data_IF_460199668127
#
_entry.id   IF_460199668127
#
_cell.length_a   1.000
_cell.length_b   1.000
_cell.length_c   1.000
_cell.angle_alpha   90.00
_cell.angle_beta   90.00
_cell.angle_gamma   90.00
#
_symmetry.space_group_name_H-M   'P 1'
#
loop_
_entity.id
_entity.type
_entity.pdbx_description
1 polymer ?
#
# COMPACT_ATOMS: atom_id res chain seq x y z
N UNK A 1 -8.52 -31.71 2.59
CA UNK A 1 -9.02 -30.16 2.60
C UNK A 1 -9.70 -29.17 3.04
N UNK A 2 -9.17 -28.47 3.91
CA UNK A 2 -9.59 -28.10 5.26
C UNK A 2 -11.07 -26.64 4.66
N UNK A 3 -12.17 -26.59 5.11
CA UNK A 3 -13.52 -25.67 4.79
C UNK A 3 -12.97 -24.72 5.08
N UNK A 4 -11.78 -23.93 5.31
CA UNK A 4 -11.39 -22.68 5.40
C UNK A 4 -10.92 -22.50 3.82
N UNK A 5 -9.97 -22.92 3.17
CA UNK A 5 -9.48 -22.19 2.23
C UNK A 5 -10.57 -22.48 1.23
N UNK A 6 -11.71 -23.20 1.43
CA UNK A 6 -12.85 -23.16 0.35
C UNK A 6 -13.51 -21.92 0.83
N UNK A 7 -13.50 -21.05 1.38
CA UNK A 7 -14.53 -20.26 1.76
C UNK A 7 -13.89 -19.05 1.80
N UNK A 8 -12.33 -18.28 1.27
CA UNK A 8 -11.38 -17.95 1.05
C UNK A 8 -11.30 -17.74 -0.58
N UNK A 9 -11.63 -18.83 -1.35
CA UNK A 9 -11.60 -19.11 -2.68
C UNK A 9 -13.22 -18.29 -3.11
N UNK A 10 -14.31 -18.40 -2.32
CA UNK A 10 -15.27 -18.43 -2.79
C UNK A 10 -15.58 -16.49 -2.57
N UNK A 11 -14.74 -16.18 -1.55
CA UNK A 11 -14.99 -14.67 -0.96
C UNK A 11 -14.14 -14.19 -1.88
N UNK A 12 -12.99 -14.46 -2.52
CA UNK A 12 -12.56 -14.29 -3.53
C UNK A 12 -12.88 -13.92 -4.78
N UNK A 13 -13.68 -14.33 -5.24
CA UNK A 13 -15.03 -14.90 -6.92
C UNK A 13 -15.93 -14.27 -6.55
N UNK A 14 -16.30 -14.14 -5.24
CA UNK A 14 -17.39 -13.07 -5.19
C UNK A 14 -16.80 -11.67 -5.37
N UNK A 15 -16.12 -11.31 -4.55
CA UNK A 15 -15.41 -9.80 -4.64
C UNK A 15 -15.15 -9.43 -5.94
N UNK A 16 -14.47 -10.31 -6.86
CA UNK A 16 -13.92 -10.21 -8.38
C UNK A 16 -15.57 -9.76 -9.25
N UNK A 17 -16.73 -10.56 -8.71
CA UNK A 17 -17.52 -10.53 -9.72
C UNK A 17 -18.55 -9.36 -9.45
N UNK A 18 -18.49 -8.80 -7.85
CA UNK A 18 -18.57 -7.66 -7.78
C UNK A 18 -18.14 -6.24 -8.24
N UNK A 19 -17.01 -6.21 -7.93
CA UNK A 19 -16.22 -5.27 -8.58
C UNK A 19 -16.62 -5.12 -10.42
N UNK A 20 -16.67 -6.16 -11.10
CA UNK A 20 -17.18 -6.61 -12.73
C UNK A 20 -17.96 -5.84 -12.43
N UNK A 21 -18.77 -6.31 -12.00
CA UNK A 21 -20.34 -5.77 -12.12
C UNK A 21 -20.71 -4.30 -11.36
N UNK A 22 -20.27 -3.78 -10.66
CA UNK A 22 -20.40 -2.22 -10.08
C UNK A 22 -19.30 -1.46 -12.34
N UNK A 23 -18.29 -2.18 -11.82
CA UNK A 23 -18.21 -1.31 -13.34
C UNK A 23 -18.75 -1.40 -14.37
N UNK A 24 -19.34 -2.37 -14.64
CA UNK A 24 -20.73 -3.26 -15.99
C UNK A 24 -21.61 -2.49 -16.04
N UNK A 25 -22.42 -1.61 -14.72
CA UNK A 25 -23.27 -1.17 -14.03
C UNK A 25 -23.01 0.60 -14.66
N UNK A 26 -21.35 1.35 -13.97
CA UNK A 26 -21.06 2.69 -13.81
C UNK A 26 -20.88 2.84 -15.60
N UNK A 27 -20.40 1.51 -16.42
CA UNK A 27 -20.60 2.03 -17.87
C UNK A 27 -21.33 2.22 -18.71
N UNK A 28 -22.81 1.24 -17.91
CA UNK A 28 -24.36 1.84 -18.89
C UNK A 28 -24.44 3.42 -18.36
N UNK A 29 -24.08 3.74 -16.75
CA UNK A 29 -24.32 4.78 -16.23
C UNK A 29 -24.00 6.18 -17.35
N UNK A 30 -22.47 5.50 -17.65
CA UNK A 30 -21.88 7.20 -18.47
C UNK A 30 -22.10 6.67 -20.30
N UNK A 31 -22.96 5.81 -20.73
CA UNK A 31 -23.30 6.06 -21.61
C UNK A 31 -24.40 6.93 -21.92
N UNK A 32 -24.32 7.99 -22.77
CA UNK A 32 -25.24 9.00 -23.14
C UNK A 32 -26.43 8.44 -23.07
N UNK A 33 -26.64 7.54 -24.58
CA UNK A 33 -27.75 6.88 -25.02
C UNK A 33 -28.54 5.92 -24.31
N UNK A 34 -28.04 5.90 -22.79
CA UNK A 34 -29.14 4.97 -22.02
C UNK A 34 -30.28 6.21 -21.58
N UNK A 35 -31.40 5.50 -20.81
CA UNK A 35 -32.75 6.17 -21.02
C UNK A 35 -32.89 6.10 -19.08
N UNK A 36 -33.41 7.07 -18.60
CA UNK A 36 -33.31 6.97 -17.40
C UNK A 36 -33.66 6.40 -16.59
N UNK A 37 -34.81 5.34 -16.76
CA UNK A 37 -35.41 3.93 -16.35
C UNK A 37 -33.79 3.06 -16.42
N UNK A 38 -33.15 3.06 -17.16
CA UNK A 38 -31.91 2.09 -17.08
C UNK A 38 -31.19 2.80 -15.86
N UNK A 39 -31.10 4.11 -16.13
CA UNK A 39 -30.01 4.80 -15.45
C UNK A 39 -30.21 4.86 -13.38
N UNK A 40 -31.45 5.12 -13.67
CA UNK A 40 -31.99 4.64 -12.34
C UNK A 40 -32.14 2.78 -11.60
N UNK A 41 -31.87 1.80 -12.55
CA UNK A 41 -31.69 0.44 -12.20
C UNK A 41 -30.36 0.28 -12.05
N UNK A 42 -29.27 1.36 -12.87
CA UNK A 42 -27.62 0.55 -12.39
C UNK A 42 -27.30 1.47 -11.23
N UNK A 43 -27.79 2.70 -10.93
CA UNK A 43 -27.67 3.10 -9.90
C UNK A 43 -28.18 2.49 -8.73
N UNK A 44 -28.84 2.03 -8.69
CA UNK A 44 -29.77 0.26 -7.21
C UNK A 44 -28.96 -0.79 -7.66
N UNK A 45 -28.50 -1.26 -8.93
CA UNK A 45 -27.67 -2.13 -8.83
C UNK A 45 -26.03 -2.07 -7.97
N UNK A 46 -25.61 -0.77 -8.59
CA UNK A 46 -24.22 -0.22 -8.04
C UNK A 46 -24.60 -0.52 -6.19
N UNK A 47 -25.53 0.51 -5.96
CA UNK A 47 -25.69 0.35 -4.02
C UNK A 47 -26.03 -1.15 -3.70
N UNK A 48 -26.89 -2.02 -3.86
CA UNK A 48 -26.48 -2.94 -3.53
C UNK A 48 -25.34 -3.73 -3.90
N UNK A 49 -24.52 -3.75 -4.48
CA UNK A 49 -22.98 -4.44 -4.51
C UNK A 49 -22.18 -3.84 -3.90
N UNK A 50 -22.20 -2.47 -4.16
CA UNK A 50 -20.91 -1.72 -3.23
C UNK A 50 -21.50 -2.44 -1.42
N UNK A 51 -22.71 -2.24 -1.01
CA UNK A 51 -23.07 -2.80 0.33
C UNK A 51 -22.25 -4.14 0.46
N UNK A 52 -22.32 -5.23 -0.58
CA UNK A 52 -21.32 -6.25 -0.33
C UNK A 52 -19.99 -6.24 -0.06
N UNK A 53 -19.65 -5.29 -1.33
CA UNK A 53 -18.17 -4.95 -0.78
C UNK A 53 -17.93 -4.34 0.39
N UNK A 54 -18.75 -3.67 1.55
CA UNK A 54 -18.68 -2.75 3.01
C UNK A 54 -18.77 -4.98 3.60
N UNK A 55 -19.44 -5.26 3.73
CA UNK A 55 -19.41 -6.94 4.03
C UNK A 55 -18.18 -7.42 3.76
N UNK A 56 -17.63 -7.47 2.64
CA UNK A 56 -16.91 -8.13 2.33
C UNK A 56 -15.38 -7.17 2.75
N UNK A 57 -14.70 -6.23 3.04
CA UNK A 57 -14.07 -5.36 3.59
C UNK A 57 -14.23 -5.90 5.05
N UNK A 58 -14.98 -5.67 5.70
CA UNK A 58 -15.66 -6.14 6.82
C UNK A 58 -14.55 -7.28 7.43
N UNK A 59 -15.25 -8.43 6.18
CA UNK A 59 -14.44 -9.91 6.76
C UNK A 59 -13.16 -9.53 6.74
N UNK A 60 -12.74 -8.99 5.62
CA UNK A 60 -10.95 -8.96 5.71
C UNK A 60 -10.61 -7.81 6.63
N UNK A 61 -11.17 -7.27 7.97
CA UNK A 61 -11.02 -6.22 8.90
C UNK A 61 -10.06 -4.87 8.12
N UNK A 62 -10.55 -4.33 6.73
CA UNK A 62 -10.18 -3.38 6.52
C UNK A 62 -9.13 -3.48 6.04
N UNK A 63 -8.27 -4.66 5.86
CA UNK A 63 -6.99 -4.55 5.48
C UNK A 63 -6.63 -4.47 3.92
N UNK A 64 -6.31 -3.34 3.34
CA UNK A 64 -6.35 -2.65 2.31
C UNK A 64 -5.08 -3.57 1.03
N UNK A 65 -3.90 -3.93 2.36
CA UNK A 65 -3.27 -4.83 1.06
C UNK A 65 -3.66 -6.08 0.87
N UNK A 66 -4.53 -7.24 1.98
CA UNK A 66 -4.79 -8.40 2.08
C UNK A 66 -6.43 -7.86 0.93
N UNK A 67 -6.91 -7.00 0.82
CA UNK A 67 -8.36 -6.91 0.29
C UNK A 67 -7.59 -6.58 -0.95
N UNK A 68 -6.75 -5.66 -1.57
CA UNK A 68 -5.66 -5.41 -2.96
C UNK A 68 -5.27 -6.57 -3.88
N UNK A 69 -4.62 -7.76 -2.68
CA UNK A 69 -4.06 -8.86 -3.14
C UNK A 69 -5.28 -9.68 -3.85
N UNK A 70 -6.09 -9.60 -2.91
CA UNK A 70 -7.17 -10.75 -3.25
C UNK A 70 -8.09 -10.08 -4.41
N UNK A 71 -8.41 -9.09 -4.19
CA UNK A 71 -9.95 -8.45 -5.20
C UNK A 71 -8.87 -7.20 -5.77
N UNK A 72 -8.22 -6.88 -5.59
CA UNK A 72 -7.75 -5.17 -6.65
C UNK A 72 -8.38 -4.36 -6.02
N UNK A 73 -7.38 -3.03 -6.41
CA UNK A 73 -8.07 -1.93 -5.83
C UNK A 73 -9.21 -1.69 -6.29
N UNK A 74 -9.56 -1.80 -7.18
CA UNK A 74 -11.09 -1.60 -8.17
C UNK A 74 -11.96 -1.81 -7.00
N UNK A 75 -12.05 -2.75 -6.64
CA UNK A 75 -13.04 -3.51 -6.34
C UNK A 75 -13.64 -2.98 -4.24
N UNK A 76 -12.30 -2.43 -3.94
CA UNK A 76 -12.44 -1.54 -2.49
C UNK A 76 -12.66 -0.22 -2.61
N UNK A 77 -12.80 0.38 -3.32
CA UNK A 77 -13.16 1.69 -3.77
C UNK A 77 -14.46 2.10 -3.60
N UNK A 78 -14.83 1.67 -4.02
CA UNK A 78 -16.86 2.07 -3.96
C UNK A 78 -17.21 1.43 -2.31
N UNK A 79 -16.83 0.38 -1.67
CA UNK A 79 -16.86 0.31 -0.61
C UNK A 79 -16.31 1.02 0.47
N UNK A 80 -15.12 1.71 0.36
CA UNK A 80 -14.64 2.41 1.28
C UNK A 80 -15.86 3.73 1.17
N UNK A 81 -15.67 4.51 -0.13
CA UNK A 81 -17.31 5.68 -0.06
C UNK A 81 -18.16 5.51 -0.17
N UNK A 82 -19.03 4.62 -0.11
CA UNK A 82 -20.05 4.68 0.14
C UNK A 82 -19.63 4.28 1.97
N UNK A 83 -19.61 3.63 2.54
CA UNK A 83 -19.39 3.47 4.33
C UNK A 83 -19.23 4.88 4.52
N UNK A 84 -18.23 6.16 4.04
CA UNK A 84 -17.99 7.07 4.29
C UNK A 84 -19.20 8.24 3.83
N UNK A 85 -19.52 8.22 2.97
CA UNK A 85 -20.69 9.26 2.60
C UNK A 85 -22.09 8.42 3.32
N UNK A 86 -22.20 7.99 3.41
CA UNK A 86 -23.65 6.91 4.36
C UNK A 86 -23.74 7.59 5.65
N UNK A 87 -22.42 7.63 5.95
CA UNK A 87 -22.19 7.85 7.67
C UNK A 87 -22.10 9.49 7.59
N UNK A 88 -21.12 10.25 7.04
CA UNK A 88 -21.30 11.50 7.18
C UNK A 88 -22.22 12.41 6.23
N UNK A 89 -23.48 12.15 5.57
CA UNK A 89 -24.01 12.80 4.89
C UNK A 89 -24.03 13.76 4.25
N UNK A 90 -22.89 13.82 3.59
CA UNK A 90 -21.66 14.87 2.94
C UNK A 90 -21.42 15.00 1.29
N UNK A 91 -22.33 15.80 0.29
CA UNK A 91 -21.91 15.29 -1.20
C UNK A 91 -20.81 15.78 -1.83
N UNK A 92 -19.62 16.15 -1.23
CA UNK A 92 -18.35 17.02 -1.17
C UNK A 92 -16.66 16.00 -0.17
N UNK A 93 -16.39 15.02 -0.99
CA UNK A 93 -14.95 14.34 0.00
C UNK A 93 -14.23 15.31 0.23
N UNK A 94 -13.95 16.20 -1.16
CA UNK A 94 -12.72 17.05 -1.22
C UNK A 94 -13.13 18.10 0.18
N UNK A 95 -13.77 18.80 0.11
CA UNK A 95 -14.04 19.69 1.08
C UNK A 95 -13.75 19.25 2.66
N UNK A 96 -14.72 17.76 2.77
CA UNK A 96 -14.62 17.33 4.21
C UNK A 96 -12.83 17.30 4.73
N UNK A 97 -12.17 16.68 3.58
CA UNK A 97 -10.75 16.93 4.14
C UNK A 97 -9.79 17.61 4.70
N UNK A 98 -10.24 18.98 3.88
CA UNK A 98 -9.96 20.35 4.62
C UNK A 98 -10.45 20.84 5.82
N UNK A 99 -11.30 19.85 6.26
CA UNK A 99 -12.10 20.48 7.17
C UNK A 99 -11.54 19.40 8.67
N UNK A 100 -11.37 19.61 9.87
CA UNK A 100 -11.18 18.76 11.17
C UNK A 100 -12.01 17.53 11.43
N UNK A 101 -12.21 16.87 10.22
CA UNK A 101 -12.76 15.35 10.46
C UNK A 101 -12.82 15.14 11.74
N UNK A 102 -12.02 14.88 12.33
CA UNK A 102 -11.69 14.30 13.78
C UNK A 102 -12.85 14.95 14.96
N UNK A 103 -12.75 16.25 14.50
CA UNK A 103 -13.66 17.11 15.60
C UNK A 103 -15.21 17.41 15.39
N UNK A 104 -15.18 17.09 14.24
CA UNK A 104 -16.79 17.14 13.69
C UNK A 104 -17.23 15.87 13.51
N UNK A 105 -16.88 14.71 13.88
CA UNK A 105 -17.46 13.38 14.25
C UNK A 105 -18.47 13.66 15.17
N UNK A 106 -19.48 13.08 14.71
CA UNK A 106 -20.79 12.75 15.78
C UNK A 106 -20.73 11.81 16.82
N UNK A 107 -20.22 10.84 15.95
CA UNK A 107 -20.03 9.18 16.84
C UNK A 107 -19.14 8.36 16.20
N UNK A 108 -18.91 7.00 16.69
CA UNK A 108 -17.46 6.09 16.60
C UNK A 108 -17.49 5.77 14.74
N UNK A 109 -18.30 5.92 14.05
CA UNK A 109 -18.76 5.03 13.27
C UNK A 109 -18.06 6.19 11.74
N UNK A 110 -18.53 7.64 12.12
CA UNK A 110 -18.34 8.63 11.23
C UNK A 110 -16.63 9.08 11.47
N UNK A 111 -15.84 9.05 12.87
CA UNK A 111 -14.83 8.61 13.19
C UNK A 111 -13.95 7.46 12.49
N UNK A 112 -14.66 6.29 12.40
CA UNK A 112 -14.09 5.09 12.06
C UNK A 112 -13.75 4.82 10.56
N UNK A 113 -15.20 5.65 9.73
CA UNK A 113 -14.70 6.09 8.06
C UNK A 113 -13.92 6.93 7.45
N UNK A 114 -13.83 7.81 8.04
CA UNK A 114 -12.65 8.97 7.86
C UNK A 114 -11.30 8.61 7.91
N UNK A 115 -11.29 7.50 9.13
CA UNK A 115 -9.90 6.61 9.38
C UNK A 115 -9.18 5.71 8.01
N UNK A 116 -10.51 5.22 8.26
CA UNK A 116 -10.28 4.02 6.70
C UNK A 116 -10.57 4.65 5.27
N UNK A 117 -10.92 5.81 5.38
CA UNK A 117 -11.15 6.75 3.89
C UNK A 117 -9.53 6.86 3.92
N UNK A 118 -8.69 8.10 5.09
CA UNK A 118 -7.61 8.63 5.24
C UNK A 118 -6.14 7.25 4.62
N UNK A 119 -6.56 6.00 5.25
CA UNK A 119 -5.63 4.90 5.17
C UNK A 119 -5.76 4.33 3.58
N UNK A 120 -6.94 4.35 3.38
CA UNK A 120 -7.21 3.68 2.24
C UNK A 120 -6.47 5.20 0.80
N UNK A 121 -6.53 6.14 1.13
CA UNK A 121 -5.67 7.42 0.38
C UNK A 121 -4.00 6.77 0.36
N UNK A 122 -3.59 6.73 1.65
CA UNK A 122 -2.47 6.43 1.77
C UNK A 122 -1.63 5.44 1.34
N UNK A 123 -2.81 4.33 1.43
CA UNK A 123 -2.45 2.77 0.89
C UNK A 123 -2.07 3.23 -0.64
N UNK A 124 -3.36 3.80 -1.56
CA UNK A 124 -3.52 3.80 -2.48
C UNK A 124 -2.24 4.14 -3.24
N UNK A 125 -1.64 5.30 -2.40
CA UNK A 125 -0.43 6.35 -2.84
C UNK A 125 1.01 5.28 -3.19
N UNK A 126 1.25 4.95 -1.31
CA UNK A 126 2.45 4.03 -1.21
C UNK A 126 2.46 2.81 -2.07
N UNK A 127 1.41 2.07 -2.54
CA UNK A 127 1.52 1.00 -3.66
C UNK A 127 0.95 1.04 -5.02
N UNK A 128 0.62 2.67 -5.07
CA UNK A 128 0.32 2.91 -7.03
C UNK A 128 1.52 2.78 -7.90
N UNK A 129 2.48 2.26 -7.32
CA UNK A 129 3.97 2.23 -7.42
C UNK A 129 3.69 0.23 -8.19
N UNK A 130 3.29 -0.81 -8.28
CA UNK A 130 3.15 -1.78 -8.68
C UNK A 130 2.32 -2.32 -9.61
N UNK A 131 1.87 -1.18 -10.28
CA UNK A 131 0.62 -2.00 -11.16
C UNK A 131 0.27 -0.89 -11.90
N UNK A 132 0.71 -1.72 -13.66
CA UNK A 132 -0.30 -0.77 -15.22
C UNK A 132 -1.45 -1.03 -15.10
N UNK A 133 -1.59 -2.10 -13.95
CA UNK A 133 -3.65 -2.36 -13.55
C UNK A 133 -4.25 -1.15 -13.05
N UNK A 134 -3.65 -0.29 -12.29
CA UNK A 134 -4.19 1.27 -12.55
C UNK A 134 -5.26 1.71 -13.67
N UNK A 135 -5.02 0.87 -14.96
CA UNK A 135 -6.05 0.72 -15.39
C UNK A 135 -7.07 -0.06 -15.09
N UNK A 136 -7.52 0.74 -13.61
CA UNK A 136 -9.67 0.98 -13.44
C UNK A 136 -9.91 0.17 -14.78
N UNK A 137 -10.64 -1.00 -14.73
CA UNK A 137 -11.67 -0.99 -15.79
C UNK A 137 -12.59 0.16 -16.54
N UNK A 138 -11.80 1.72 -15.58
CA UNK A 138 -12.40 2.70 -16.27
C UNK A 138 -10.73 3.30 -17.62
N UNK A 139 -10.44 2.54 -18.94
CA UNK A 139 -10.40 3.53 -19.64
C UNK A 139 -11.51 4.23 -20.41
N UNK A 140 -12.01 4.67 -19.14
CA UNK A 140 -12.97 6.42 -19.86
C UNK A 140 -12.15 7.23 -19.34
N UNK A 141 -11.29 7.30 -20.73
CA UNK A 141 -10.68 8.70 -21.47
C UNK A 141 -11.73 9.27 -22.46
N UNK A 142 -13.21 9.21 -22.25
CA UNK A 142 -14.32 9.82 -22.66
C UNK A 142 -14.68 10.96 -21.68
N UNK A 143 -13.96 12.35 -22.38
CA UNK A 143 -14.39 13.47 -21.82
C UNK A 143 -15.47 13.74 -21.81
N UNK A 144 -16.52 12.53 -21.97
CA UNK A 144 -18.03 13.48 -22.05
C UNK A 144 -18.82 12.36 -21.05
N UNK A 145 -17.74 11.58 -20.37
CA UNK A 145 -18.59 10.82 -18.98
C UNK A 145 -19.02 12.11 -18.34
N UNK A 146 -19.90 12.07 -17.82
CA UNK A 146 -20.35 13.00 -16.47
C UNK A 146 -19.12 12.24 -15.47
N UNK A 147 -18.58 13.15 -14.90
CA UNK A 147 -17.81 13.00 -13.43
C UNK A 147 -18.67 12.90 -12.67
N UNK A 148 -19.06 11.76 -11.50
CA UNK A 148 -19.56 11.77 -10.55
C UNK A 148 -18.72 12.54 -9.77
N UNK A 149 -18.98 13.79 -9.04
CA UNK A 149 -18.19 14.53 -8.16
C UNK A 149 -17.76 14.04 -7.17
N UNK A 150 -18.43 12.71 -6.66
CA UNK A 150 -18.36 11.92 -5.34
C UNK A 150 -17.07 11.54 -5.06
N UNK A 151 -16.41 11.23 -5.98
CA UNK A 151 -14.91 9.91 -6.08
C UNK A 151 -14.14 10.59 -7.17
N UNK A 152 -12.38 10.80 -5.88
CA UNK A 152 -11.35 10.32 -6.69
C UNK A 152 -11.45 9.24 -7.68
N UNK A 153 -11.24 9.68 -8.99
CA UNK A 153 -11.26 8.69 -9.71
C UNK A 153 -9.87 8.79 -10.58
N UNK A 154 -9.13 9.85 -10.15
CA UNK A 154 -7.75 9.84 -10.60
C UNK A 154 -6.52 9.74 -9.77
N UNK A 155 -5.28 9.43 -9.98
CA UNK A 155 -4.75 9.64 -9.02
C UNK A 155 -3.91 11.34 -8.61
N UNK A 156 -3.99 11.75 -9.49
CA UNK A 156 -3.94 13.56 -9.14
C UNK A 156 -5.11 14.18 -8.51
N UNK A 157 -6.02 13.54 -8.56
CA UNK A 157 -7.09 13.83 -7.41
C UNK A 157 -6.96 13.20 -5.72
N UNK A 158 -5.96 11.81 -5.83
CA UNK A 158 -5.79 11.22 -4.64
C UNK A 158 -5.22 12.10 -3.98
N UNK A 159 -3.94 12.68 -4.85
CA UNK A 159 -2.77 13.35 -4.41
C UNK A 159 -3.32 14.66 -3.64
N UNK A 160 -3.89 15.22 -4.30
CA UNK A 160 -5.30 15.92 -3.46
C UNK A 160 -5.69 16.18 -2.03
N UNK A 161 -5.73 14.86 -1.84
CA UNK A 161 -6.63 14.36 -0.41
C UNK A 161 -5.37 14.03 0.23
N UNK A 162 -3.98 13.80 0.04
CA UNK A 162 -2.90 13.04 0.82
C UNK A 162 -2.74 14.57 2.10
N UNK A 163 -2.58 15.44 2.16
CA UNK A 163 -2.31 15.94 3.28
C UNK A 163 -3.50 16.11 4.21
N UNK A 164 -4.66 16.31 3.50
CA UNK A 164 -5.74 15.80 5.13
C UNK A 164 -5.57 14.80 5.37
N UNK A 165 -5.17 13.87 4.43
CA UNK A 165 -5.08 12.30 5.19
C UNK A 165 -4.02 12.29 5.84
N UNK A 166 -2.71 12.85 5.74
CA UNK A 166 -1.92 12.63 6.39
C UNK A 166 -1.95 13.25 8.12
N UNK A 167 -2.62 14.33 7.73
CA UNK A 167 -2.94 15.16 9.01
C UNK A 167 -3.96 14.40 9.81
N UNK A 168 -4.85 13.84 9.40
CA UNK A 168 -6.01 13.24 10.30
C UNK A 168 -5.15 11.93 10.66
N UNK A 169 -4.52 11.18 9.78
CA UNK A 169 -4.13 10.21 10.52
C UNK A 169 -2.94 10.23 11.45
N UNK A 170 -1.85 11.45 11.61
CA UNK A 170 -1.28 11.71 12.53
C UNK A 170 -1.94 12.39 13.87
N UNK A 171 -3.06 13.25 13.90
CA UNK A 171 -3.56 12.95 15.08
C UNK A 171 -3.90 11.68 15.54
N UNK A 172 -4.51 11.19 14.56
CA UNK A 172 -5.14 9.98 15.24
C UNK A 172 -4.23 9.13 16.20
N UNK A 173 -2.80 9.25 15.79
CA UNK A 173 -1.67 8.36 16.41
C UNK A 173 -1.03 9.44 17.67
N UNK A 174 -0.91 10.69 17.67
CA UNK A 174 -0.61 11.56 18.73
C UNK A 174 -1.77 12.06 19.72
N UNK A 175 -3.32 12.31 19.72
CA UNK A 175 -4.20 12.49 20.13
C UNK A 175 -4.77 10.51 20.70
N UNK A 176 -5.24 10.84 21.63
CA UNK A 176 -6.50 10.02 22.66
C UNK A 176 -7.65 10.65 22.58
N UNK A 177 -8.28 9.95 21.63
CA UNK A 177 -10.26 10.55 21.52
C UNK A 177 -10.94 9.81 22.61
N UNK A 178 -11.67 10.59 23.09
CA UNK A 178 -12.86 9.88 23.81
C UNK A 178 -14.04 8.65 23.06
N UNK A 179 -13.97 9.09 21.63
CA UNK A 179 -14.85 8.21 20.75
C UNK A 179 -14.54 7.04 20.57
N UNK A 180 -15.62 5.56 21.14
CA UNK A 180 -15.01 4.70 20.34
C UNK A 180 -15.26 4.20 18.77
N UNK A 181 -14.00 3.67 18.31
CA UNK A 181 -13.54 3.48 17.17
C UNK A 181 -15.06 2.23 16.73
N UNK A 182 -16.06 2.57 16.39
CA UNK A 182 -16.82 1.45 15.42
C UNK A 182 -16.11 1.19 13.76
N UNK A 183 -16.37 0.31 13.52
CA UNK A 183 -16.28 -0.36 12.61
C UNK A 183 -16.98 -1.30 12.09
N UNK A 184 -17.81 -1.25 11.07
CA UNK A 184 -18.93 -1.68 10.45
C UNK A 184 -18.68 -3.55 10.64
N UNK A 185 -19.24 -4.14 10.83
CA UNK A 185 -19.13 -5.47 10.88
C UNK A 185 -19.82 -5.96 9.80
N UNK A 186 -20.42 -7.48 9.54
CA UNK A 186 -20.66 -7.99 8.18
C UNK A 186 -22.21 -8.28 8.62
N UNK A 187 -22.68 -7.84 9.90
CA UNK A 187 -24.37 -8.16 10.63
C UNK A 187 -25.00 -7.17 10.06
N UNK A 188 -25.11 -6.21 9.08
CA UNK A 188 -25.32 -4.76 9.36
C UNK A 188 -25.67 -3.86 8.07
N UNK A 189 -26.76 -5.07 7.01
CA UNK A 189 -27.25 -4.26 5.57
C UNK A 189 -28.56 -4.23 5.72
N UNK A 190 -29.65 -3.62 6.32
CA UNK A 190 -30.63 -3.35 5.84
C UNK A 190 -31.21 -2.58 5.25
N UNK A 191 -31.99 -3.47 3.65
CA UNK A 191 -32.80 -2.95 2.87
C UNK A 191 -33.97 -2.55 2.87
N UNK A 192 -34.09 -1.31 3.24
CA UNK A 192 -35.78 -0.75 2.96
C UNK A 192 -36.06 -1.14 1.56
N UNK A 193 -37.57 -1.96 1.77
CA UNK A 193 -38.09 -2.56 0.88
C UNK A 193 -38.94 -1.24 -0.18
N UNK A 194 -38.27 -0.46 0.01
CA UNK A 194 -38.59 1.04 -1.11
C UNK A 194 -37.82 1.29 -2.13
N UNK A 195 -37.86 1.81 -3.09
CA UNK A 195 -36.97 2.41 -4.12
C UNK A 195 -36.12 3.42 -3.45
N UNK A 196 -35.92 3.65 -2.32
CA UNK A 196 -34.50 4.50 -1.71
C UNK A 196 -33.69 3.56 -1.13
N UNK A 197 -32.32 2.97 -2.07
CA UNK A 197 -31.96 1.80 -0.85
C UNK A 197 -31.07 3.03 0.47
N UNK A 198 -31.71 3.44 1.65
CA UNK A 198 -31.32 3.89 2.14
C UNK A 198 -30.33 2.82 3.50
N UNK A 199 -28.56 2.81 3.82
CA UNK A 199 -27.77 2.24 4.38
C UNK A 199 -28.16 2.66 5.80
N UNK A 200 -28.73 2.08 6.96
CA UNK A 200 -28.95 2.16 8.21
C UNK A 200 -27.30 1.45 8.81
N UNK A 201 -26.68 2.15 9.59
CA UNK A 201 -25.88 1.44 10.24
C UNK A 201 -25.94 1.84 11.74
N UNK A 202 -26.63 0.55 12.68
CA UNK A 202 -26.67 1.25 13.92
C UNK A 202 -25.73 0.85 15.02
N UNK A 203 -25.66 1.53 15.58
CA UNK A 203 -24.47 1.89 16.78
C UNK A 203 -24.33 0.88 17.53
N UNK A 204 -25.25 -0.12 17.86
CA UNK A 204 -25.69 -1.44 18.46
C UNK A 204 -25.13 -2.24 18.36
N UNK A 205 -24.55 -2.54 16.67
CA UNK A 205 -24.01 -3.71 16.07
C UNK A 205 -23.22 -3.64 15.35
N UNK A 206 -21.95 -2.57 15.60
CA UNK A 206 -20.74 -2.63 15.20
C UNK A 206 -20.10 -3.36 16.37
N UNK A 207 -19.02 -4.10 16.35
CA UNK A 207 -17.96 -4.46 16.92
C UNK A 207 -17.00 -3.55 16.86
N UNK A 208 -17.20 -2.74 18.02
CA UNK A 208 -15.63 -2.16 18.30
C UNK A 208 -14.65 -3.10 17.61
N UNK A 209 -13.92 -2.33 16.90
CA UNK A 209 -12.01 -2.83 16.16
C UNK A 209 -11.44 -2.04 17.38
N UNK A 210 -10.40 -3.49 18.40
CA UNK A 210 -9.61 -2.16 19.31
C UNK A 210 -8.55 -1.31 18.87
N UNK A 211 -8.89 -0.11 18.99
CA UNK A 211 -7.85 1.23 18.78
C UNK A 211 -6.15 0.84 18.71
N UNK A 212 -6.01 -0.24 19.29
CA UNK A 212 -4.53 -0.88 19.36
C UNK A 212 -4.58 -1.77 17.92
N UNK A 213 -5.43 -2.68 17.57
CA UNK A 213 -5.26 -2.86 15.95
C UNK A 213 -5.22 -2.34 14.72
N UNK A 214 -6.04 -0.92 15.09
CA UNK A 214 -6.23 0.03 13.88
C UNK A 214 -5.13 0.77 13.93
N UNK A 215 -4.34 1.45 15.46
CA UNK A 215 -3.10 2.27 14.93
C UNK A 215 -1.79 1.35 14.77
N UNK A 216 -1.80 -0.04 15.41
CA UNK A 216 -0.55 -0.92 14.11
C UNK A 216 -0.73 -1.01 12.36
N UNK A 217 -2.20 -1.00 12.28
CA UNK A 217 -1.96 -0.48 10.56
C UNK A 217 -1.84 0.83 10.09
N UNK A 218 -1.81 1.67 11.21
CA UNK A 218 -2.14 2.93 10.56
C UNK A 218 -0.04 3.35 10.49
N UNK A 219 0.36 2.59 12.09
CA UNK A 219 2.20 3.01 11.73
C UNK A 219 2.51 2.47 10.60
N UNK A 220 2.32 1.15 10.03
CA UNK A 220 2.65 0.44 9.31
C UNK A 220 2.35 1.05 7.77
N UNK A 221 0.92 1.86 7.64
CA UNK A 221 0.92 2.56 6.20
C UNK A 221 1.84 3.94 6.22
N UNK A 222 2.21 4.52 7.30
CA UNK A 222 2.78 5.54 7.42
C UNK A 222 4.70 5.36 7.35
N UNK A 223 4.80 3.90 7.76
CA UNK A 223 6.07 3.75 7.36
C UNK A 223 6.63 2.88 6.20
N UNK A 224 5.52 2.75 5.47
CA UNK A 224 5.61 1.85 4.02
C UNK A 224 5.49 3.23 3.45
N UNK A 225 4.34 4.47 3.69
CA UNK A 225 4.27 5.41 2.57
C UNK A 225 5.88 6.08 1.97
N UNK A 226 6.56 6.51 4.13
CA UNK A 226 7.94 7.43 4.34
C UNK A 226 8.78 6.36 3.45
N UNK A 227 8.88 5.26 3.76
CA UNK A 227 9.98 4.65 3.04
C UNK A 227 9.80 4.19 1.69
N UNK A 228 8.48 4.60 0.97
CA UNK A 228 8.36 4.67 -0.19
C UNK A 228 8.79 5.78 -1.21
N UNK A 229 8.88 7.18 -0.09
CA UNK A 229 9.09 8.46 -0.40
C UNK A 229 10.86 8.57 -0.22
N UNK A 230 11.77 7.61 0.11
CA UNK A 230 12.90 7.75 0.63
C UNK A 230 13.24 8.20 1.55
N UNK A 231 11.90 8.75 2.59
CA UNK A 231 12.03 9.57 3.64
C UNK A 231 12.49 8.91 4.90
N UNK A 232 13.67 8.02 5.00
CA UNK A 232 14.39 6.96 6.00
C UNK A 232 14.05 7.54 7.44
N UNK A 233 14.03 8.53 7.56
CA UNK A 233 14.08 8.78 9.37
C UNK A 233 12.24 9.23 9.70
N UNK A 234 11.44 9.55 8.85
CA UNK A 234 10.20 9.22 9.17
C UNK A 234 9.56 7.86 9.21
N UNK A 235 9.95 6.65 8.42
CA UNK A 235 10.56 5.47 8.25
C UNK A 235 10.43 5.17 9.69
N UNK A 236 11.46 4.85 10.09
CA UNK A 236 12.47 4.73 10.99
C UNK A 236 11.28 5.19 12.24
N UNK A 237 10.64 6.33 12.54
CA UNK A 237 9.50 6.60 13.81
C UNK A 237 8.80 5.83 13.65
N UNK A 238 7.82 5.57 12.41
CA UNK A 238 6.85 5.25 12.48
C UNK A 238 6.84 3.75 12.76
N UNK A 239 8.32 3.03 12.48
CA UNK A 239 8.48 1.69 12.36
C UNK A 239 9.19 1.44 13.73
N UNK A 240 9.32 1.91 13.93
CA UNK A 240 9.76 1.98 16.02
C UNK A 240 8.50 1.85 16.92
N UNK A 241 7.78 3.27 16.87
CA UNK A 241 6.43 3.05 16.93
C UNK A 241 5.62 1.38 16.91
N UNK A 242 5.66 0.88 15.81
CA UNK A 242 4.93 -0.14 15.45
C UNK A 242 5.88 -1.24 16.02
N UNK A 243 7.06 -1.47 16.38
CA UNK A 243 7.45 -2.65 16.99
C UNK A 243 7.59 -2.38 18.78
N UNK A 244 7.15 -1.36 19.12
CA UNK A 244 6.85 -0.55 20.59
C UNK A 244 5.48 -1.95 20.42
N UNK A 245 4.60 -1.09 20.04
CA UNK A 245 2.95 -1.40 19.92
C UNK A 245 2.79 -3.05 20.07
N UNK A 246 3.22 -3.41 18.94
CA UNK A 246 3.43 -5.15 18.56
C UNK A 246 3.93 -5.83 19.61
N UNK A 247 4.70 -5.40 20.39
CA UNK A 247 5.38 -6.15 21.54
C UNK A 247 4.79 -6.25 22.94
N UNK A 248 3.77 -4.98 22.83
CA UNK A 248 2.97 -4.95 24.49
C UNK A 248 1.42 -5.07 23.94
N UNK A 249 0.81 -5.35 22.95
CA UNK A 249 -0.72 -5.55 22.54
C UNK A 249 -0.88 -6.56 23.15
N UNK A 250 -2.19 -7.10 23.62
CA UNK A 250 -2.45 -8.91 23.53
C UNK A 250 -4.45 -8.74 23.54
N UNK A 251 -4.62 -9.93 22.72
CA UNK A 251 -3.87 -10.74 21.98
C UNK A 251 -2.82 -10.06 20.63
N UNK A 252 -1.95 -10.91 20.11
CA UNK A 252 -1.11 -10.44 19.52
C UNK A 252 -1.63 -9.70 17.80
N UNK A 253 -1.56 -8.41 17.97
CA UNK A 253 -2.01 -7.50 17.11
C UNK A 253 -1.40 -7.71 15.56
N UNK A 254 -0.73 -8.55 15.13
CA UNK A 254 -0.27 -9.18 13.91
C UNK A 254 -1.24 -10.65 13.66
N UNK A 255 -1.61 -10.89 14.39
CA UNK A 255 -3.00 -12.43 14.20
C UNK A 255 -4.10 -11.36 13.34
N UNK A 256 -4.37 -10.02 14.14
CA UNK A 256 -5.16 -9.33 13.16
C UNK A 256 -4.94 -7.73 12.19
N UNK A 257 -3.47 -7.76 12.16
CA UNK A 257 -3.04 -7.19 11.36
C UNK A 257 -1.99 -7.61 10.29
N UNK A 258 -2.57 -8.16 9.35
CA UNK A 258 -2.05 -8.93 8.71
C UNK A 258 -0.53 -8.72 7.30
N UNK A 259 0.12 -7.42 8.29
CA UNK A 259 1.46 -7.44 7.64
C UNK A 259 2.45 -8.51 8.16
N UNK A 260 2.79 -9.60 6.98
CA UNK A 260 3.40 -10.53 7.45
C UNK A 260 4.44 -10.31 8.77
N UNK A 261 4.87 -10.77 9.45
CA UNK A 261 6.00 -10.33 10.47
C UNK A 261 7.36 -10.54 9.69
N UNK A 262 7.19 -11.32 8.47
CA UNK A 262 8.71 -10.98 7.86
C UNK A 262 8.73 -10.24 6.91
N UNK A 263 7.36 -9.02 6.72
CA UNK A 263 7.82 -8.02 5.98
C UNK A 263 8.19 -6.83 6.97
N UNK A 264 7.33 -7.14 8.62
CA UNK A 264 7.43 -5.99 9.32
C UNK A 264 9.00 -6.00 9.24
N UNK A 265 9.73 -7.50 9.56
CA UNK A 265 11.26 -7.34 9.41
C UNK A 265 12.48 -7.26 8.84
N UNK A 266 11.41 -7.40 7.07
CA UNK A 266 12.35 -6.65 5.74
C UNK A 266 12.33 -5.21 6.10
N UNK A 267 11.54 -4.83 6.38
CA UNK A 267 11.73 -3.16 6.58
C UNK A 267 12.70 -2.80 7.79
N UNK A 268 12.59 -3.35 8.82
CA UNK A 268 12.94 -3.19 10.04
C UNK A 268 14.44 -3.83 9.73
N UNK A 269 14.86 -4.55 8.91
CA UNK A 269 16.13 -5.29 8.34
C UNK A 269 16.50 -3.96 7.66
N UNK A 270 15.88 -3.85 6.54
CA UNK A 270 16.38 -2.19 5.63
C UNK A 270 16.47 -1.37 6.34
N UNK A 271 16.16 -0.42 7.60
CA UNK A 271 16.06 0.18 8.25
C UNK A 271 16.71 0.36 9.25
N UNK A 272 17.78 -1.07 9.29
CA UNK A 272 18.05 -1.31 10.85
C UNK A 272 17.86 -0.79 11.97
N UNK A 273 16.47 -1.36 12.46
CA UNK A 273 15.81 -1.64 13.58
C UNK A 273 15.54 -2.49 14.25
N UNK A 274 16.34 -2.85 15.48
CA UNK A 274 16.18 -3.57 16.45
C UNK A 274 14.88 -4.39 16.85
N UNK A 275 14.19 -5.30 15.98
CA UNK A 275 13.07 -6.15 15.79
C UNK A 275 13.07 -7.30 16.45
N UNK A 276 12.50 -7.84 17.02
CA UNK A 276 12.90 -9.48 17.99
C UNK A 276 13.29 -10.23 16.58
N UNK A 277 14.07 -10.62 17.25
CA UNK A 277 14.59 -11.96 15.99
C UNK A 277 15.44 -11.14 14.93
N UNK A 278 15.93 -9.97 14.95
CA UNK A 278 16.99 -9.26 13.92
C UNK A 278 17.86 -8.94 14.36
N UNK A 279 19.29 -9.74 14.28
CA UNK A 279 20.14 -9.39 14.52
C UNK A 279 21.12 -8.20 14.44
N UNK A 280 21.39 -7.22 14.85
CA UNK A 280 21.33 -5.48 14.96
C UNK A 280 23.34 -6.13 14.64
N UNK A 281 23.81 -5.62 13.89
CA UNK A 281 24.93 -5.63 13.95
C UNK A 281 25.73 -4.06 14.64
N UNK A 282 26.31 -3.62 15.94
CA UNK A 282 26.29 -2.48 16.60
C UNK A 282 27.04 -1.45 15.51
N UNK A 283 26.59 -0.56 15.58
CA UNK A 283 27.42 0.52 14.66
C UNK A 283 28.76 0.89 15.42
N UNK A 284 29.72 0.98 14.29
CA UNK A 284 30.93 1.74 14.67
C UNK A 284 31.83 2.14 13.56
N UNK A 285 32.51 2.96 13.13
CA UNK A 285 33.06 3.30 11.98
C UNK A 285 32.49 3.61 10.81
N UNK A 286 31.21 4.20 10.23
CA UNK A 286 31.30 4.50 8.76
C UNK A 286 30.76 6.12 8.94
N UNK A 287 30.40 6.88 10.06
CA UNK A 287 30.37 8.25 9.32
C UNK A 287 31.27 9.37 9.07
N UNK A 288 32.61 8.94 9.67
CA UNK A 288 33.64 9.43 8.86
C UNK A 288 34.74 8.75 7.80
N UNK A 289 34.13 7.88 7.13
CA UNK A 289 34.43 6.90 5.73
C UNK A 289 33.47 7.67 4.59
N UNK A 290 32.12 7.80 5.49
CA UNK A 290 31.70 8.35 4.41
C UNK A 290 31.85 10.08 3.93
N UNK A 291 31.80 11.00 4.30
CA UNK A 291 32.02 12.55 4.65
C UNK A 291 33.09 12.77 4.03
N UNK A 292 34.76 11.56 3.83
CA UNK A 292 36.08 12.32 3.46
C UNK A 292 36.89 11.66 1.99
N UNK A 293 36.00 10.48 1.38
CA UNK A 293 36.54 10.10 0.64
C UNK A 293 35.72 9.82 -0.34
N UNK A 294 36.37 9.82 -1.67
CA UNK A 294 35.86 9.66 -3.17
C UNK A 294 34.64 8.69 -3.40
N UNK A 295 33.02 9.11 -4.05
CA UNK A 295 32.35 8.27 -4.04
C UNK A 295 32.38 6.99 -4.57
N UNK A 296 33.28 7.23 -5.77
CA UNK A 296 33.43 5.78 -6.55
C UNK A 296 33.83 4.82 -4.95
N UNK A 297 35.11 5.65 -4.14
CA UNK A 297 35.59 4.41 -3.41
C UNK A 297 34.83 4.00 -2.07
N UNK A 298 33.73 4.65 -1.93
CA UNK A 298 32.87 4.54 -0.78
C UNK A 298 31.66 3.80 -1.40
N UNK A 299 31.54 3.64 -2.82
CA UNK A 299 30.49 2.99 -3.68
C UNK A 299 30.76 1.64 -3.28
N UNK A 300 32.36 1.45 -3.85
CA UNK A 300 33.01 -0.21 -3.99
C UNK A 300 33.15 -0.89 -2.42
N UNK A 301 32.77 -0.48 -1.16
CA UNK A 301 32.42 -0.47 0.12
C UNK A 301 31.21 -0.86 0.21
N UNK A 302 29.94 -0.32 -0.47
CA UNK A 302 28.53 -1.05 -0.26
C UNK A 302 28.69 -2.13 -1.31
N UNK A 303 29.15 -1.88 -2.49
CA UNK A 303 29.28 -3.62 -3.41
C UNK A 303 30.30 -4.23 -3.41
N UNK A 304 30.81 -4.54 -2.48
CA UNK A 304 31.56 -5.72 -1.60
C UNK A 304 30.77 -6.11 -0.41
N UNK A 305 30.29 -5.41 0.21
CA UNK A 305 29.66 -5.53 0.91
C UNK A 305 28.29 -6.51 0.75
N UNK A 306 28.19 -7.91 0.43
CA UNK A 306 27.79 -9.08 0.72
C UNK A 306 26.74 -8.54 2.17
N UNK A 307 25.20 -8.76 1.35
CA UNK A 307 24.25 -8.05 2.19
C UNK A 307 23.65 -8.41 3.72
N UNK A 308 25.11 -8.43 4.49
CA UNK A 308 24.87 -8.73 6.01
C UNK A 308 25.82 -7.35 6.67
N UNK A 309 26.69 -6.77 6.06
CA UNK A 309 27.37 -5.43 6.95
C UNK A 309 26.26 -4.44 7.08
N UNK A 310 26.31 -4.23 8.50
CA UNK A 310 24.94 -3.24 9.22
C UNK A 310 25.61 -1.65 8.74
N UNK A 311 25.03 -1.67 7.02
CA UNK A 311 24.95 -0.48 7.26
C UNK A 311 23.65 -0.14 6.67
N UNK A 312 22.26 0.87 6.73
CA UNK A 312 21.43 1.35 6.55
C UNK A 312 21.20 1.65 5.12
N UNK A 313 20.07 1.72 4.56
CA UNK A 313 19.33 1.71 3.81
C UNK A 313 19.66 3.50 3.76
N UNK A 314 19.19 4.73 4.68
CA UNK A 314 19.79 5.76 4.42
C UNK A 314 20.66 6.37 3.74
N UNK A 315 21.82 5.63 4.72
CA UNK A 315 23.88 5.89 4.30
C UNK A 315 23.91 5.09 3.03
N UNK A 316 23.33 4.35 2.32
CA UNK A 316 22.86 3.52 1.13
C UNK A 316 22.78 4.66 0.17
N UNK A 317 21.61 5.05 0.51
CA UNK A 317 21.04 6.20 -0.82
C UNK A 317 21.58 7.63 -0.85
N UNK A 318 21.79 8.09 0.80
CA UNK A 318 23.20 8.95 0.29
C UNK A 318 23.97 9.10 -0.95
N UNK A 319 25.27 7.80 -0.66
CA UNK A 319 25.80 7.76 -1.77
C UNK A 319 25.17 7.48 -2.83
N UNK A 320 24.13 6.58 -3.10
CA UNK A 320 23.83 6.99 -4.94
C UNK A 320 23.29 7.98 -4.73
N UNK A 321 22.84 9.03 -4.33
CA UNK A 321 22.47 10.12 -5.00
C UNK A 321 23.39 11.02 -4.90
N UNK A 322 24.29 11.25 -4.10
CA UNK A 322 25.48 11.60 -4.81
C UNK A 322 26.35 11.26 -5.80
N UNK A 323 26.61 10.15 -5.83
CA UNK A 323 26.97 9.38 -7.40
C UNK A 323 25.96 9.86 -8.75
N UNK A 324 24.68 9.85 -8.33
CA UNK A 324 24.01 10.82 -9.49
C UNK A 324 23.98 12.21 -9.47
N UNK A 325 24.44 12.95 -8.42
CA UNK A 325 24.68 14.22 -8.72
C UNK A 325 26.03 14.90 -9.12
N UNK A 326 26.66 13.94 -8.98
CA UNK A 326 28.49 13.96 -9.05
C UNK A 326 28.65 13.42 -11.11
N UNK A 327 27.45 12.83 -11.32
CA UNK A 327 27.21 12.10 -12.71
C UNK A 327 27.86 10.90 -13.27
N UNK A 328 28.41 10.35 -11.77
CA UNK A 328 29.10 9.31 -11.66
C UNK A 328 27.98 8.11 -12.23
N UNK A 329 27.61 8.21 -13.39
CA UNK A 329 26.75 6.87 -13.55
C UNK A 329 26.64 5.26 -13.58
N UNK A 330 27.66 4.81 -13.47
CA UNK A 330 28.00 3.83 -13.40
C UNK A 330 27.94 2.98 -11.77
N UNK A 331 28.74 3.62 -11.33
CA UNK A 331 28.28 3.91 -10.04
C UNK A 331 26.97 3.69 -9.17
N UNK A 332 26.43 5.18 -9.92
CA UNK A 332 24.91 5.09 -9.65
C UNK A 332 23.92 3.69 -9.76
N UNK A 333 24.13 3.46 -10.88
CA UNK A 333 23.84 2.21 -11.53
C UNK A 333 23.97 0.88 -10.34
N UNK A 334 25.29 0.90 -10.10
CA UNK A 334 25.81 -0.45 -9.03
C UNK A 334 24.88 -0.22 -8.21
N UNK A 335 24.75 0.86 -7.13
CA UNK A 335 24.36 0.95 -6.17
C UNK A 335 22.89 0.78 -6.42
N UNK A 336 22.20 1.48 -6.88
CA UNK A 336 20.82 1.01 -7.43
C UNK A 336 20.12 -0.05 -7.43
N UNK A 337 21.36 -0.59 -7.70
CA UNK A 337 20.59 -2.54 -8.37
C UNK A 337 21.13 -2.84 -6.59
N UNK A 338 22.44 -2.79 -6.29
CA UNK A 338 22.53 -3.59 -5.07
C UNK A 338 21.16 -3.12 -3.89
N UNK A 339 20.85 -2.01 -3.88
CA UNK A 339 19.80 -1.56 -2.96
C UNK A 339 18.54 -2.07 -3.35
N UNK A 340 18.20 -2.18 -4.62
CA UNK A 340 17.28 -3.19 -5.52
C UNK A 340 17.38 -4.62 -4.85
N UNK A 341 18.35 -5.37 -4.47
CA UNK A 341 18.68 -6.63 -4.72
C UNK A 341 18.54 -6.73 -3.07
N UNK A 342 18.58 -6.46 -2.37
CA UNK A 342 18.91 -5.77 -0.62
C UNK A 342 17.36 -6.01 -0.22
N UNK A 343 16.31 -5.03 -1.00
CA UNK A 343 14.85 -4.75 -0.08
C UNK A 343 14.36 -6.14 -0.78
N UNK A 344 14.42 -6.10 -2.15
CA UNK A 344 14.08 -7.75 -2.29
C UNK A 344 14.34 -9.02 -1.90
N UNK A 345 15.74 -9.39 -1.55
CA UNK A 345 16.14 -10.19 -0.43
C UNK A 345 15.25 -9.88 1.32
N UNK A 346 14.86 -9.26 1.51
CA UNK A 346 13.98 -8.96 3.20
C UNK A 346 12.98 -8.64 2.72
N UNK A 347 12.11 -9.35 1.56
CA UNK A 347 10.65 -8.99 1.57
C UNK A 347 10.19 -7.48 1.57
N UNK A 348 11.02 -6.84 1.06
CA UNK A 348 10.73 -4.95 0.96
C UNK A 348 9.97 -5.12 -0.13
N UNK A 349 8.65 -5.41 -0.54
CA UNK A 349 8.23 -5.29 -1.69
C UNK A 349 8.05 -3.96 -2.17
N UNK A 350 8.24 -3.09 -1.69
CA UNK A 350 7.44 -1.32 -2.02
C UNK A 350 8.00 -1.61 -3.30
N UNK A 351 9.80 -1.85 -3.46
CA UNK A 351 10.37 -0.83 -3.95
C UNK A 351 10.41 -1.66 -5.69
N UNK A 352 9.65 -2.40 -6.12
CA UNK A 352 10.09 -2.69 -8.08
C UNK A 352 8.30 -1.61 -8.29
N UNK A 353 8.26 -0.58 -7.94
CA UNK A 353 7.52 0.35 -8.36
C UNK A 353 7.77 0.40 -10.17
N UNK A 354 6.77 1.17 -10.72
CA UNK A 354 6.89 1.63 -12.23
C UNK A 354 8.13 2.65 -12.42
N UNK A 355 8.44 3.86 -11.52
CA UNK A 355 9.54 4.15 -11.23
C UNK A 355 10.54 3.67 -11.58
N UNK A 356 10.83 2.75 -10.54
CA UNK A 356 11.97 2.17 -10.10
C UNK A 356 12.35 0.76 -11.45
N UNK A 357 11.10 1.04 -11.65
CA UNK A 357 11.75 -0.46 -13.28
C UNK A 357 11.52 0.58 -14.23
N UNK A 358 11.70 2.27 -14.37
CA UNK A 358 12.25 2.81 -15.70
C UNK A 358 13.72 2.95 -14.85
N UNK A 359 14.33 2.37 -14.46
CA UNK A 359 15.69 2.29 -14.36
C UNK A 359 16.25 1.12 -15.71
N UNK A 360 15.42 0.22 -16.11
CA UNK A 360 16.07 -0.37 -16.77
C UNK A 360 15.61 0.02 -18.68
N UNK A 361 14.99 1.18 -18.42
CA UNK A 361 14.80 1.64 -19.98
C UNK A 361 16.17 1.85 -20.60
N UNK A 362 17.03 1.74 -19.44
CA UNK A 362 18.32 1.70 -20.30
C UNK A 362 19.23 0.37 -20.37
N UNK A 363 19.37 -0.02 -21.35
CA UNK A 363 20.31 -1.14 -21.85
C UNK A 363 21.26 -1.47 -20.56
N UNK A 364 22.04 -0.25 -20.61
CA UNK A 364 23.25 -0.47 -20.08
C UNK A 364 23.02 -0.71 -18.57
N UNK A 365 21.85 -0.35 -18.16
CA UNK A 365 21.36 -0.13 -16.72
C UNK A 365 20.60 -1.89 -16.60
N UNK A 366 20.39 -2.94 -17.30
CA UNK A 366 20.07 -3.93 -17.36
C UNK A 366 21.28 -5.09 -17.63
N UNK A 367 22.37 -4.78 -17.82
CA UNK A 367 23.41 -5.10 -18.11
C UNK A 367 24.14 -5.30 -16.27
N UNK A 368 24.66 -3.75 -15.62
CA UNK A 368 24.63 -3.42 -14.65
C UNK A 368 24.11 -4.22 -13.56
N UNK A 369 23.12 -4.32 -13.81
CA UNK A 369 22.08 -4.86 -12.78
C UNK A 369 22.41 -6.58 -12.31
N UNK A 370 22.57 -7.18 -14.03
CA UNK A 370 22.93 -8.67 -13.81
C UNK A 370 24.11 -8.89 -13.42
N UNK A 371 25.63 -7.66 -13.74
CA UNK A 371 26.42 -8.22 -13.03
C UNK A 371 26.31 -8.15 -11.58
N UNK A 372 25.72 -7.03 -10.69
CA UNK A 372 25.53 -6.59 -9.69
C UNK A 372 24.67 -8.01 -9.14
N UNK A 373 23.63 -8.40 -9.67
CA UNK A 373 23.09 -9.61 -9.07
C UNK A 373 23.75 -11.02 -9.04
N UNK A 374 24.22 -11.24 -10.10
CA UNK A 374 25.65 -12.25 -9.81
C UNK A 374 26.48 -12.12 -8.80
N UNK A 375 26.86 -11.07 -8.78
CA UNK A 375 28.11 -10.56 -7.37
C UNK A 375 27.07 -11.05 -6.63
N UNK A 376 26.31 -10.52 -5.92
CA UNK A 376 24.85 -10.43 -4.80
C UNK A 376 24.33 -12.34 -4.76
N UNK A 377 24.41 -12.80 -5.62
CA UNK A 377 23.80 -14.29 -5.67
C UNK A 377 25.81 -14.92 -4.84
N UNK A 378 26.33 -14.86 -5.60
CA UNK A 378 27.47 -15.84 -5.33
C UNK A 378 27.67 -16.85 -5.72
N UNK A 379 28.85 -17.96 -5.22
CA UNK A 379 28.41 -19.33 -5.82
C UNK A 379 26.83 -20.01 -4.82
N UNK A 380 25.77 -19.17 -4.94
CA UNK A 380 24.73 -19.86 -3.53
C UNK A 380 24.09 -20.74 -5.49
N UNK A 381 23.93 -21.91 -4.83
CA UNK A 381 22.82 -23.17 -5.71
C UNK A 381 21.74 -22.34 -5.85
N UNK A 382 21.32 -21.62 -4.84
CA UNK A 382 19.24 -21.52 -4.72
C UNK A 382 19.22 -20.17 -3.92
N UNK A 383 18.71 -19.23 -4.84
CA UNK A 383 17.99 -17.80 -4.46
C UNK A 383 16.92 -18.06 -3.57
N UNK A 384 16.89 -16.74 -2.20
CA UNK A 384 16.14 -17.02 -1.20
C UNK A 384 14.63 -16.67 -2.16
N UNK A 385 13.58 -17.67 -1.30
CA UNK A 385 12.35 -17.31 -2.05
C UNK A 385 11.65 -16.02 -2.41
N UNK A 386 11.79 -15.00 -1.15
CA UNK A 386 11.35 -13.65 -1.49
C UNK A 386 12.49 -12.70 -2.75
N UNK A 387 13.89 -12.83 -2.59
CA UNK A 387 14.57 -12.35 -3.85
C UNK A 387 13.98 -13.25 -5.43
N UNK A 388 13.29 -14.27 -5.57
CA UNK A 388 13.08 -15.13 -6.42
C UNK A 388 11.88 -14.28 -6.98
N UNK A 389 10.77 -14.25 -5.83
CA UNK A 389 9.52 -13.63 -6.36
C UNK A 389 9.63 -12.18 -6.93
N UNK A 390 10.52 -11.29 -6.18
CA UNK A 390 11.00 -9.77 -6.84
C UNK A 390 11.51 -9.89 -7.74
N UNK A 391 11.89 -10.85 -8.12
CA UNK A 391 13.03 -11.13 -9.38
C UNK A 391 11.94 -11.00 -11.15
N UNK A 392 11.32 -12.40 -10.46
CA UNK A 392 9.96 -12.99 -11.09
C UNK A 392 8.90 -11.80 -11.39
N UNK A 393 8.77 -10.95 -10.65
CA UNK A 393 8.13 -9.95 -10.61
C UNK A 393 8.42 -8.52 -11.71
N UNK A 394 9.63 -8.61 -11.34
CA UNK A 394 10.69 -7.49 -12.51
C UNK A 394 10.81 -7.99 -13.46
N UNK A 395 11.05 -9.25 -14.34
CA UNK A 395 11.26 -9.58 -15.57
C UNK A 395 9.64 -9.53 -16.11
N UNK A 396 8.44 -10.01 -15.66
CA UNK A 396 7.37 -10.16 -15.95
C UNK A 396 7.13 -8.82 -16.30
N UNK A 397 7.69 -7.52 -16.23
CA UNK A 397 7.43 -5.96 -16.41
C UNK A 397 8.68 -5.59 -17.37
N UNK A 398 9.93 -5.78 -17.53
CA UNK A 398 10.69 -5.60 -18.06
C UNK A 398 11.26 -7.29 -18.88
N UNK A 399 11.11 -7.37 -20.13
CA UNK A 399 11.09 -8.02 -20.56
C UNK A 399 12.95 -8.44 -21.04
N UNK A 400 13.46 -7.42 -21.39
CA UNK A 400 14.81 -7.32 -21.64
C UNK A 400 15.84 -7.98 -20.51
N UNK A 401 15.17 -7.49 -19.28
CA UNK A 401 16.25 -7.95 -18.05
C UNK A 401 15.91 -9.63 -18.03
N UNK A 402 14.31 -10.61 -18.11
CA UNK A 402 14.29 -11.56 -18.43
C UNK A 402 15.08 -12.41 -19.38
N UNK A 403 15.73 -11.30 -20.60
CA UNK A 403 16.17 -12.37 -22.05
C UNK A 403 17.90 -11.90 -21.52
N UNK A 404 18.37 -10.84 -20.81
CA UNK A 404 19.50 -11.03 -20.20
C UNK A 404 19.72 -12.14 -19.54
N UNK A 405 18.92 -12.06 -18.24
CA UNK A 405 19.03 -13.18 -17.17
C UNK A 405 19.66 -14.95 -18.06
N UNK A 406 18.08 -14.69 -19.07
CA UNK A 406 18.03 -16.26 -19.37
C UNK A 406 19.74 -16.82 -20.24
N UNK A 407 20.13 -15.39 -20.77
CA UNK A 407 21.69 -15.09 -21.51
C UNK A 407 23.00 -15.48 -20.73
N UNK A 408 22.47 -15.41 -19.18
CA UNK A 408 23.58 -15.62 -18.25
C UNK A 408 23.90 -16.46 -17.51
N UNK A 409 22.74 -17.65 -18.21
CA UNK A 409 23.11 -18.97 -17.30
C UNK A 409 22.36 -18.95 -15.89
#
# INVERSE_FOLDING_TARGET
MKPQENLNEVLVNLGHDIAQQISNAEKKLADSTSTDEVKSTQHVKIGKLTMFGVILCSHWNWNFKLIHHKIGYGAVRPAVFQLFLATWNSECVPEMFAENLLEKAENGLQFGSAILFARWILHCITFKQRSEQWKMPLNVTDESAPSSHAYPDSIEQLDGFLPGALQLLTKVCEEKFDKEYLITTARYVEFEQSEKMSVHYNNSSCSPVDFNYLHVQILFDFGAYYFSLKQFDLARKYFTLLISDISRIKPDPLKHCYTKFGEIQGFCTALKLNCPGVVVVKRNEMDDILNQIPTEQTAAYFLDANATKGVSLAERYSVEERAATENVFTVYAQLHSANMLHLLANDVQLYCSNKELQFFDRPENVAIFCLVLKKYIGNKKLLPVTLRNGLKYICEHVPALYESLNNCG
#
